data_IF_378789077411
#
_entry.id   IF_378789077411
#
_cell.length_a   1.000
_cell.length_b   1.000
_cell.length_c   1.000
_cell.angle_alpha   90.00
_cell.angle_beta   90.00
_cell.angle_gamma   90.00
#
_symmetry.space_group_name_H-M   'P 1'
#
loop_
_entity.id
_entity.type
_entity.pdbx_description
1 polymer ?
#
# COMPACT_ATOMS: atom_id res chain seq x y z
N UNK A 1 -14.09 -1.60 -9.84
CA UNK A 1 -12.77 -1.95 -9.99
C UNK A 1 -12.31 -2.94 -9.03
N UNK A 2 -12.82 -3.76 -8.26
CA UNK A 2 -12.72 -4.95 -6.76
C UNK A 2 -11.94 -5.78 -7.56
N UNK A 3 -12.67 -6.55 -8.49
CA UNK A 3 -12.00 -7.62 -9.24
C UNK A 3 -10.96 -7.83 -9.52
N UNK A 4 -10.26 -6.65 -10.21
CA UNK A 4 -9.04 -6.56 -11.28
C UNK A 4 -8.05 -6.80 -9.95
N UNK A 5 -7.66 -6.37 -9.27
CA UNK A 5 -6.25 -5.73 -8.29
C UNK A 5 -6.76 -7.59 -7.37
N UNK A 6 -7.53 -7.74 -6.82
CA UNK A 6 -7.55 -9.10 -6.39
C UNK A 6 -7.11 -10.32 -7.67
N UNK A 7 -7.53 -10.21 -8.59
CA UNK A 7 -7.50 -10.90 -9.72
C UNK A 7 -5.83 -11.36 -9.84
N UNK A 8 -5.51 -9.79 -10.07
CA UNK A 8 -3.74 -9.46 -10.62
C UNK A 8 -3.32 -9.73 -9.28
N UNK A 9 -3.39 -9.61 -7.96
CA UNK A 9 -2.35 -10.61 -7.06
C UNK A 9 -2.72 -11.97 -6.95
N UNK A 10 -3.64 -12.25 -6.91
CA UNK A 10 -3.96 -14.14 -7.13
C UNK A 10 -2.58 -14.68 -8.09
N UNK A 11 -3.53 -13.59 -9.42
CA UNK A 11 -2.64 -14.32 -10.81
C UNK A 11 -1.16 -14.09 -10.47
N UNK A 12 -0.28 -13.08 -9.91
CA UNK A 12 1.01 -13.66 -9.70
C UNK A 12 1.52 -14.83 -8.36
N UNK A 13 0.21 -15.16 -7.67
CA UNK A 13 0.46 -16.02 -6.81
C UNK A 13 0.30 -17.84 -7.00
N UNK A 14 -0.79 -17.76 -8.63
CA UNK A 14 -1.43 -19.32 -8.54
C UNK A 14 -0.33 -20.28 -9.11
N UNK A 15 0.91 -19.80 -9.54
CA UNK A 15 1.92 -20.63 -9.87
C UNK A 15 3.35 -20.23 -9.67
N UNK A 16 4.10 -21.69 -9.31
CA UNK A 16 5.45 -21.37 -9.16
C UNK A 16 6.15 -20.96 -10.14
N UNK A 17 6.32 -19.74 -9.75
CA UNK A 17 6.88 -18.75 -10.86
C UNK A 17 8.38 -18.72 -10.64
N UNK A 18 9.34 -18.87 -11.81
CA UNK A 18 10.97 -18.43 -11.68
C UNK A 18 10.76 -17.11 -10.40
N UNK A 19 11.89 -17.06 -9.28
CA UNK A 19 12.17 -16.65 -8.35
C UNK A 19 12.39 -14.72 -9.11
N UNK A 20 13.12 -14.88 -10.42
CA UNK A 20 13.70 -13.55 -11.08
C UNK A 20 12.01 -13.04 -11.94
N UNK A 21 11.25 -13.51 -12.63
CA UNK A 21 9.86 -13.21 -12.99
C UNK A 21 8.89 -12.47 -11.79
N UNK A 22 8.90 -13.76 -10.77
CA UNK A 22 8.18 -12.79 -9.98
C UNK A 22 8.38 -11.47 -9.20
N UNK A 23 9.70 -11.61 -9.01
CA UNK A 23 10.47 -10.25 -8.26
C UNK A 23 10.44 -8.96 -9.66
N UNK A 24 10.32 -9.34 -10.58
CA UNK A 24 10.01 -8.37 -11.81
C UNK A 24 8.24 -7.78 -11.94
N UNK A 25 7.29 -8.66 -11.91
CA UNK A 25 6.29 -8.58 -12.19
C UNK A 25 5.97 -8.10 -10.82
N UNK A 26 5.74 -8.34 -9.31
CA UNK A 26 5.71 -7.41 -7.88
C UNK A 26 6.54 -6.18 -8.22
N UNK A 27 7.72 -6.29 -8.99
CA UNK A 27 8.41 -4.85 -9.01
C UNK A 27 7.79 -3.49 -9.98
N UNK A 28 7.08 -4.58 -10.86
CA UNK A 28 5.90 -3.38 -12.05
C UNK A 28 4.74 -3.13 -11.02
N UNK A 29 3.93 -3.84 -10.71
CA UNK A 29 3.22 -3.53 -9.88
C UNK A 29 2.94 -2.27 -8.75
N UNK A 30 4.50 -2.72 -7.83
CA UNK A 30 4.84 -1.78 -6.55
C UNK A 30 5.45 -0.45 -7.16
N UNK A 31 5.65 0.10 -8.68
CA UNK A 31 5.68 1.29 -8.99
C UNK A 31 4.52 1.65 -9.66
N UNK A 32 3.57 0.96 -9.90
CA UNK A 32 2.30 1.60 -10.17
C UNK A 32 1.31 2.11 -9.00
N UNK A 33 1.73 1.43 -7.81
CA UNK A 33 0.97 1.64 -6.55
C UNK A 33 0.96 3.24 -6.17
N UNK A 34 1.72 3.95 -6.50
CA UNK A 34 1.89 5.36 -5.72
C UNK A 34 0.64 5.93 -6.96
N UNK A 35 0.23 5.46 -7.58
CA UNK A 35 -0.36 6.08 -9.01
C UNK A 35 -2.37 5.94 -8.27
N UNK A 36 -2.25 5.42 -7.21
CA UNK A 36 -3.75 4.71 -7.32
C UNK A 36 -4.04 5.34 -5.57
N UNK A 37 -3.46 4.90 -4.51
CA UNK A 37 -3.00 4.98 -3.16
C UNK A 37 -3.32 6.08 -2.50
N UNK A 38 -2.36 7.01 -3.02
CA UNK A 38 -2.39 7.92 -2.60
C UNK A 38 -3.85 9.14 -3.26
N UNK A 39 -4.29 9.22 -4.37
CA UNK A 39 -5.21 9.94 -4.82
C UNK A 39 -6.35 8.96 -4.11
N UNK A 40 -6.56 7.76 -3.93
CA UNK A 40 -7.98 6.93 -3.09
C UNK A 40 -8.01 7.75 -1.70
N UNK A 41 -7.05 7.66 -0.84
CA UNK A 41 -6.56 8.48 0.59
C UNK A 41 -7.36 10.14 0.65
N UNK A 42 -6.56 10.62 -0.71
CA UNK A 42 -7.09 12.14 -0.96
C UNK A 42 -8.46 12.47 -1.00
N UNK A 43 -9.48 11.35 -2.07
CA UNK A 43 -10.41 11.49 -2.24
C UNK A 43 -11.21 11.12 -0.88
N UNK A 44 -11.21 9.92 -0.47
CA UNK A 44 -11.69 9.28 0.73
C UNK A 44 -11.87 10.09 1.76
N UNK A 45 -10.33 10.87 2.01
CA UNK A 45 -10.53 12.28 3.04
C UNK A 45 -11.40 13.27 2.74
N UNK A 46 -11.39 14.25 2.26
CA UNK A 46 -12.02 14.98 1.08
C UNK A 46 -13.61 14.82 1.15
N UNK A 47 -14.26 13.55 0.81
CA UNK A 47 -15.26 13.13 0.35
C UNK A 47 -15.98 12.91 1.85
N UNK A 48 -14.89 12.88 2.84
CA UNK A 48 -15.97 12.18 3.92
C UNK A 48 -15.60 13.70 5.49
N UNK A 49 -14.65 14.73 4.94
CA UNK A 49 -14.34 16.11 5.85
C UNK A 49 -15.84 16.78 5.48
N UNK A 50 -15.56 16.72 3.93
CA UNK A 50 -16.52 18.27 3.38
C UNK A 50 -17.78 17.96 4.10
N UNK A 51 -18.67 16.48 4.13
CA UNK A 51 -20.28 16.59 5.12
C UNK A 51 -20.11 16.91 6.27
N UNK A 52 -18.87 16.19 6.83
CA UNK A 52 -18.56 16.66 8.60
C UNK A 52 -18.89 17.79 8.75
N UNK A 53 -18.44 18.71 8.45
CA UNK A 53 -17.88 19.80 8.60
C UNK A 53 -19.23 20.84 7.94
N UNK A 54 -19.95 20.15 7.18
CA UNK A 54 -21.43 21.09 6.61
C UNK A 54 -22.77 20.64 7.63
N UNK A 55 -22.56 19.49 8.32
CA UNK A 55 -23.56 18.92 8.87
C UNK A 55 -24.46 19.92 10.38
N UNK A 56 -25.18 20.18 10.34
CA UNK A 56 -25.80 21.36 11.34
C UNK A 56 -25.56 20.07 12.65
N UNK A 57 -25.08 20.92 13.91
CA UNK A 57 -25.00 20.45 14.96
C UNK A 57 -26.19 19.49 15.89
N UNK A 58 -27.35 19.63 14.85
CA UNK A 58 -28.40 18.61 15.64
C UNK A 58 -28.22 17.71 15.09
N UNK A 59 -27.09 17.03 14.35
CA UNK A 59 -26.97 15.56 13.45
C UNK A 59 -25.41 15.23 14.19
N UNK A 60 -24.90 15.02 15.35
CA UNK A 60 -23.83 14.83 15.86
C UNK A 60 -23.37 12.91 15.53
N UNK A 61 -24.43 12.39 15.13
CA UNK A 61 -24.03 11.12 14.90
C UNK A 61 -23.70 10.86 13.41
N UNK A 62 -24.51 11.60 12.32
CA UNK A 62 -23.48 11.54 11.10
C UNK A 62 -22.10 12.34 10.79
N UNK A 63 -22.23 13.54 11.47
CA UNK A 63 -20.61 14.09 11.80
C UNK A 63 -19.41 13.24 11.93
N UNK A 64 -20.17 12.17 13.29
CA UNK A 64 -18.98 11.10 13.88
C UNK A 64 -18.72 10.14 12.98
N UNK A 65 -19.96 9.52 11.97
CA UNK A 65 -19.63 8.83 11.06
C UNK A 65 -18.66 8.92 10.27
N UNK A 66 -18.83 10.33 9.21
CA UNK A 66 -18.08 10.81 8.82
C UNK A 66 -17.08 11.04 9.43
N UNK A 67 -16.80 11.46 10.22
CA UNK A 67 -14.74 12.20 10.89
C UNK A 67 -14.00 10.73 11.41
N UNK A 68 -15.47 9.47 11.49
CA UNK A 68 -14.57 8.02 11.38
C UNK A 68 -14.19 7.44 10.11
N UNK A 69 -14.74 8.02 9.39
CA UNK A 69 -14.63 7.35 7.99
C UNK A 69 -14.06 8.17 7.46
N UNK A 70 -13.32 9.29 7.55
CA UNK A 70 -11.98 10.34 7.22
C UNK A 70 -11.01 9.58 7.88
N UNK A 71 -10.64 9.16 9.29
CA UNK A 71 -9.60 8.84 9.97
C UNK A 71 -9.25 7.43 9.50
N UNK A 72 -10.32 6.59 9.53
CA UNK A 72 -9.89 5.01 8.76
C UNK A 72 -9.54 5.02 7.46
N UNK A 73 -9.58 6.07 6.72
CA UNK A 73 -9.22 5.65 5.27
C UNK A 73 -7.80 6.63 5.56
N UNK A 74 -7.80 7.57 6.42
CA UNK A 74 -6.23 8.22 6.38
C UNK A 74 -5.32 7.76 7.11
N UNK A 75 -5.74 6.96 8.02
CA UNK A 75 -4.80 5.58 8.45
C UNK A 75 -4.10 4.77 7.54
N UNK A 76 -4.58 4.71 6.14
CA UNK A 76 -4.06 3.94 5.19
C UNK A 76 -2.29 4.60 5.37
N UNK A 77 -1.89 5.84 4.86
CA UNK A 77 -0.93 6.68 4.96
C UNK A 77 -0.05 6.41 6.25
N UNK A 78 0.04 6.73 7.37
CA UNK A 78 1.07 6.55 8.39
C UNK A 78 1.14 4.50 8.45
N UNK A 79 0.33 4.06 8.33
CA UNK A 79 0.66 2.34 8.30
C UNK A 79 1.29 1.82 6.71
N UNK A 80 0.94 2.77 6.31
CA UNK A 80 1.88 2.57 4.46
C UNK A 80 3.31 2.94 4.83
N UNK A 81 3.47 4.38 5.11
CA UNK A 81 5.20 4.36 5.79
C UNK A 81 5.82 4.40 6.60
N UNK A 82 5.40 4.08 7.81
CA UNK A 82 5.66 3.43 9.18
C UNK A 82 5.87 2.55 9.25
N UNK A 83 5.00 1.49 8.18
CA UNK A 83 5.23 0.32 8.68
C UNK A 83 5.41 -0.93 6.88
N UNK A 84 4.86 -0.43 6.52
CA UNK A 84 4.77 -1.20 5.23
C UNK A 84 5.82 -1.12 4.31
N UNK A 85 6.26 0.60 4.20
CA UNK A 85 7.19 0.86 3.36
C UNK A 85 8.80 0.23 3.93
N UNK A 86 9.32 0.36 5.37
CA UNK A 86 10.61 0.10 5.90
C UNK A 86 10.50 -1.69 5.98
N UNK A 87 9.48 -2.52 5.98
CA UNK A 87 9.24 -3.54 6.43
C UNK A 87 9.07 -4.83 5.46
N UNK A 88 7.86 -3.96 4.71
CA UNK A 88 7.13 -5.22 4.03
C UNK A 88 7.85 -4.89 2.22
N UNK A 89 7.74 -3.62 1.79
CA UNK A 89 8.16 -3.09 0.60
C UNK A 89 9.89 -3.28 0.44
N UNK A 90 10.70 -2.36 1.53
CA UNK A 90 11.60 -2.25 1.69
C UNK A 90 12.49 -3.95 1.32
N UNK A 91 12.42 -5.14 2.20
CA UNK A 91 12.21 -6.52 1.68
C UNK A 91 12.52 -6.90 0.21
N UNK A 92 11.24 -6.80 0.37
CA UNK A 92 10.57 -7.26 -1.71
C UNK A 92 11.68 -6.64 -2.37
N UNK A 93 11.88 -5.30 -1.99
CA UNK A 93 12.56 -4.05 -3.02
C UNK A 93 14.33 -4.22 -3.05
N UNK A 94 14.54 -5.53 -1.76
CA UNK A 94 15.70 -5.42 -1.65
C UNK A 94 15.71 -6.95 -2.29
N UNK A 95 15.01 -7.47 -2.21
CA UNK A 95 15.42 -9.37 -2.51
C UNK A 95 15.28 -9.01 -4.05
N UNK A 96 14.26 -8.52 -4.88
CA UNK A 96 14.24 -7.71 -6.09
C UNK A 96 15.40 -7.35 -7.05
N UNK A 97 16.15 -6.46 -5.99
CA UNK A 97 17.14 -6.36 -6.73
C UNK A 97 18.19 -7.38 -6.65
N UNK A 98 18.70 -7.96 -5.66
CA UNK A 98 19.39 -8.87 -5.48
C UNK A 98 19.37 -10.03 -6.79
N UNK A 99 17.88 -10.64 -6.38
CA UNK A 99 17.85 -11.28 -7.71
C UNK A 99 18.18 -10.44 -9.26
N UNK A 100 17.65 -9.46 -9.67
CA UNK A 100 18.27 -9.04 -10.57
C UNK A 100 19.78 -8.67 -11.21
N UNK A 101 20.42 -8.12 -10.15
CA UNK A 101 22.04 -8.37 -10.20
C UNK A 101 22.56 -9.47 -10.54
N UNK A 102 22.20 -10.40 -9.25
CA UNK A 102 22.51 -11.91 -9.69
C UNK A 102 22.53 -12.63 -11.40
N UNK A 103 21.73 -12.20 -11.70
CA UNK A 103 21.04 -12.78 -13.30
C UNK A 103 21.62 -11.86 -14.32
N UNK A 104 22.56 -10.80 -13.75
CA UNK A 104 23.32 -9.39 -14.81
C UNK A 104 22.35 -8.47 -15.28
N UNK A 105 21.11 -8.15 -14.85
CA UNK A 105 20.36 -7.50 -15.26
C UNK A 105 21.03 -6.17 -14.50
N UNK A 106 20.41 -4.58 -15.38
CA UNK A 106 20.80 -3.54 -14.51
C UNK A 106 18.78 -3.51 -13.74
N UNK A 107 19.40 -3.80 -12.25
CA UNK A 107 18.37 -3.42 -11.23
C UNK A 107 18.22 -2.00 -11.13
N UNK A 108 17.20 -1.12 -11.29
CA UNK A 108 16.40 0.12 -10.77
C UNK A 108 17.37 0.83 -10.29
N UNK A 109 18.12 1.75 -10.27
CA UNK A 109 19.16 2.68 -9.67
C UNK A 109 17.10 3.26 -8.88
N UNK A 110 17.35 2.87 -7.71
CA UNK A 110 16.76 3.60 -6.02
C UNK A 110 17.77 4.53 -5.58
N UNK A 111 17.07 6.08 -6.62
CA UNK A 111 18.46 7.27 -6.20
C UNK A 111 18.42 7.21 -4.55
N UNK A 112 19.55 7.20 -4.25
CA UNK A 112 19.77 7.31 -2.85
C UNK A 112 19.50 9.18 -2.00
N UNK A 113 19.47 9.22 -1.21
CA UNK A 113 19.44 10.22 -0.32
C UNK A 113 19.23 11.32 0.25
N UNK A 114 18.50 11.63 -1.52
CA UNK A 114 18.37 13.28 -1.90
C UNK A 114 17.01 14.48 -2.16
N UNK A 115 16.12 13.40 -1.45
CA UNK A 115 14.86 14.06 -0.98
C UNK A 115 14.67 13.53 0.33
N UNK A 116 13.50 14.93 0.86
CA UNK A 116 13.08 14.27 2.27
C UNK A 116 12.70 13.02 2.39
N UNK A 117 12.83 12.93 3.64
CA UNK A 117 12.17 11.23 4.13
C UNK A 117 10.87 11.30 4.20
N UNK A 118 10.10 12.21 4.15
CA UNK A 118 8.61 11.97 3.46
C UNK A 118 7.77 12.22 2.80
N UNK A 119 8.48 12.03 1.76
CA UNK A 119 8.02 11.45 0.40
C UNK A 119 8.37 9.80 -0.20
N UNK A 120 7.81 8.53 0.04
CA UNK A 120 7.65 7.60 -0.68
C UNK A 120 8.31 7.36 -1.58
N UNK A 121 9.20 6.78 -2.48
CA UNK A 121 9.53 6.52 -3.57
C UNK A 121 9.28 5.31 -3.80
N UNK A 122 9.28 4.58 -4.85
CA UNK A 122 8.97 3.46 -5.41
C UNK A 122 10.30 3.80 -6.00
N UNK A 123 11.41 4.58 -6.59
CA UNK A 123 12.47 4.88 -6.54
C UNK A 123 13.54 4.71 -5.37
N UNK A 124 13.31 4.26 -4.19
CA UNK A 124 14.16 4.57 -3.21
C UNK A 124 14.19 3.17 -2.22
N UNK A 125 15.38 2.86 -1.55
CA UNK A 125 15.37 1.79 -0.56
C UNK A 125 14.96 2.45 0.43
N UNK A 126 14.06 1.45 0.91
CA UNK A 126 13.54 2.20 2.67
C UNK A 126 13.71 0.82 3.28
N UNK A 127 14.29 -0.17 3.37
CA UNK A 127 14.79 -1.41 3.94
C UNK A 127 15.65 -1.32 5.19
N UNK A 128 15.20 -1.23 6.21
CA UNK A 128 16.32 -1.74 7.93
C UNK A 128 17.01 -2.57 7.57
N UNK A 129 18.05 -2.53 8.27
CA UNK A 129 18.90 -3.52 8.35
C UNK A 129 18.61 -4.27 8.51
N UNK A 130 17.28 -5.14 9.78
CA UNK A 130 17.06 -5.81 9.66
C UNK A 130 16.27 -6.61 8.64
N UNK A 131 15.41 -5.74 8.12
CA UNK A 131 14.76 -6.17 6.94
C UNK A 131 15.44 -6.44 5.37
N UNK A 132 16.77 -6.04 5.49
CA UNK A 132 17.41 -6.57 4.50
C UNK A 132 17.97 -7.99 5.12
N UNK A 133 18.68 -8.19 6.12
CA UNK A 133 19.26 -9.64 6.74
C UNK A 133 17.98 -10.54 6.53
N UNK A 134 16.41 -10.18 6.96
CA UNK A 134 14.83 -11.00 6.50
C UNK A 134 15.23 -10.89 5.33
N UNK A 135 15.26 -10.01 4.31
CA UNK A 135 14.88 -10.38 2.94
C UNK A 135 16.48 -11.19 2.20
N UNK A 136 17.57 -11.10 2.72
CA UNK A 136 18.15 -12.18 2.10
C UNK A 136 18.20 -14.06 2.20
N UNK A 137 17.67 -13.64 3.36
CA UNK A 137 17.35 -15.36 4.08
C UNK A 137 15.97 -15.76 3.45
N UNK A 138 15.14 -14.86 3.31
CA UNK A 138 13.77 -15.25 2.75
C UNK A 138 13.53 -15.68 1.08
N UNK A 139 12.32 -16.42 0.93
CA UNK A 139 12.60 -16.84 -0.49
C UNK A 139 11.19 -15.24 -1.10
N UNK A 140 11.69 -15.05 -2.35
CA UNK A 140 10.75 -13.91 -3.02
C UNK A 140 9.45 -13.59 -2.88
N UNK A 141 8.76 -15.34 -3.03
CA UNK A 141 7.50 -15.83 -2.80
C UNK A 141 6.59 -15.44 -1.45
N UNK A 142 7.88 -15.98 -0.40
CA UNK A 142 7.40 -15.60 0.86
C UNK A 142 6.75 -13.76 0.63
N UNK A 143 7.73 -13.19 0.30
CA UNK A 143 8.33 -11.66 0.70
C UNK A 143 6.60 -11.13 -0.06
N UNK A 144 6.38 -11.80 -1.88
CA UNK A 144 4.91 -10.87 -2.16
C UNK A 144 3.97 -11.46 -1.58
N UNK A 145 4.13 -12.44 -0.75
CA UNK A 145 2.66 -13.00 -0.12
C UNK A 145 2.34 -11.81 1.06
N UNK A 146 3.57 -11.52 1.81
CA UNK A 146 3.26 -10.56 2.82
C UNK A 146 2.79 -9.31 2.50
N UNK A 147 3.65 -9.13 0.99
CA UNK A 147 3.25 -7.54 0.61
C UNK A 147 1.25 -8.02 -0.15
N UNK A 148 1.58 -9.25 -0.59
CA UNK A 148 -0.21 -8.94 -0.87
C UNK A 148 -0.98 -8.71 0.49
N UNK A 149 -0.64 -9.48 1.27
CA UNK A 149 -1.78 -9.71 3.16
C UNK A 149 -1.62 -7.82 3.53
N UNK A 150 -0.47 -7.02 2.90
CA UNK A 150 -0.40 -5.92 3.36
C UNK A 150 -1.30 -4.99 2.69
N UNK A 151 -1.52 -5.30 1.12
CA UNK A 151 -2.23 -4.70 0.56
C UNK A 151 -4.07 -4.99 0.92
N UNK A 152 -4.00 -6.30 0.98
CA UNK A 152 -5.52 -6.36 1.11
C UNK A 152 -5.43 -6.15 2.67
N UNK A 153 -5.08 -5.74 3.48
CA UNK A 153 -5.41 -4.82 5.05
C UNK A 153 -5.93 -3.16 4.62
N UNK A 154 -5.27 -2.92 3.55
CA UNK A 154 -5.42 -1.44 2.52
C UNK A 154 -7.15 -1.47 2.13
N UNK A 155 -6.69 -2.72 1.59
CA UNK A 155 -8.67 -2.82 0.87
C UNK A 155 -9.49 -2.61 1.89
N UNK A 156 -9.70 -3.61 3.11
CA UNK A 156 -10.36 -4.13 4.34
C UNK A 156 -10.50 -2.80 4.90
N UNK A 157 -9.71 -1.65 5.12
CA UNK A 157 -9.20 -0.47 6.21
C UNK A 157 -10.68 0.59 5.00
N UNK A 158 -9.98 0.62 3.59
CA UNK A 158 -10.95 1.40 2.89
C UNK A 158 -12.50 0.99 2.83
N UNK A 159 -12.65 -0.41 3.00
CA UNK A 159 -13.85 -0.85 3.24
C UNK A 159 -14.71 -0.95 3.68
N UNK A 160 -14.03 -0.12 5.36
CA UNK A 160 -14.44 0.00 5.96
C UNK A 160 -14.62 1.54 6.54
N UNK A 161 -14.03 2.25 5.80
CA UNK A 161 -14.17 3.55 5.59
C UNK A 161 -15.48 3.62 4.77
N UNK A 162 -15.18 3.17 4.09
CA UNK A 162 -16.48 3.12 2.94
C UNK A 162 -17.81 2.56 3.22
N UNK A 163 -18.15 1.99 4.06
CA UNK A 163 -19.03 1.49 4.90
C UNK A 163 -19.48 2.87 5.97
N UNK A 164 -18.73 2.95 7.01
CA UNK A 164 -18.60 3.98 7.76
C UNK A 164 -19.12 5.51 6.98
N UNK A 165 -18.81 5.37 5.76
CA UNK A 165 -19.45 6.72 5.02
C UNK A 165 -20.78 6.67 4.29
N UNK A 166 -21.22 5.21 3.94
CA UNK A 166 -22.25 4.94 2.91
C UNK A 166 -23.55 5.37 4.67
N UNK A 167 -22.94 4.59 5.57
CA UNK A 167 -24.37 4.69 7.06
C UNK A 167 -23.97 5.71 7.07
N UNK A 168 -22.89 6.87 7.12
CA UNK A 168 -23.48 9.06 7.61
C UNK A 168 -24.42 8.96 6.74
N UNK A 169 -24.44 8.92 4.81
CA UNK A 169 -24.81 9.50 3.59
C UNK A 169 -26.67 9.08 3.99
N UNK A 170 -26.60 7.81 4.24
CA UNK A 170 -28.04 7.32 4.31
C UNK A 170 -28.77 7.61 5.67
N UNK A 171 -28.06 7.84 6.42
CA UNK A 171 -28.65 8.34 7.87
C UNK A 171 -28.83 6.98 8.80
N UNK A 172 -29.17 6.03 7.99
CA UNK A 172 -29.43 4.87 9.18
C UNK A 172 -28.51 4.72 10.44
#
# INVERSE_FOLDING_TARGET
MTAANSLVTNALLAAPAPPKLLAKQWLHLYQQSPYWVLPTVLSGLSSNFYPAFQSPSSRNQQTTFYLAAALTIGSILPITFLYFEPRVNGACKWKARTLLRQAGEKAPELSGDKLPAVVPSSEKQSATRETRERAERGDIGTLVMAWARANHLRWAVGSAAAGLSGYATLGL
#
